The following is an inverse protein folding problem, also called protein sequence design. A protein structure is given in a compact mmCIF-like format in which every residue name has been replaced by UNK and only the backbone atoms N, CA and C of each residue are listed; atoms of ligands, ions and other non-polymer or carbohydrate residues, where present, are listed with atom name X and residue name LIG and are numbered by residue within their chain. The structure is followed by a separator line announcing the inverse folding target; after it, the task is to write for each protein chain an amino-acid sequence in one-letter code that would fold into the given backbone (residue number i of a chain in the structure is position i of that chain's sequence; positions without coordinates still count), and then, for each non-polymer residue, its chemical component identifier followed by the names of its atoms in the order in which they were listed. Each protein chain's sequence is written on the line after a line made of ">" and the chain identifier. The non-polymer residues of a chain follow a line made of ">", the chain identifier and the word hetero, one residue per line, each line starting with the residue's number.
data_IF_051045698303
#
_entry.id   IF_051045698303
#
_cell.length_a   1.000
_cell.length_b   1.000
_cell.length_c   1.000
_cell.angle_alpha   90.00
_cell.angle_beta   90.00
_cell.angle_gamma   90.00
#
_symmetry.space_group_name_H-M   'P 1'
#
loop_
_entity.id
_entity.type
_entity.pdbx_description
1 polymer ?
#
# COMPACT_ATOMS: atom_id res chain seq x y z
N UNK A 1 15.07 -61.77 -71.16
CA UNK A 1 15.52 -61.21 -69.85
C UNK A 1 15.87 -60.30 -69.81
N UNK A 2 16.50 -59.51 -70.67
CA UNK A 2 17.17 -58.25 -70.79
C UNK A 2 16.10 -56.84 -70.22
N UNK A 3 14.68 -56.98 -71.53
CA UNK A 3 13.94 -55.54 -71.00
C UNK A 3 13.48 -55.63 -69.84
N UNK A 4 12.68 -56.51 -68.86
CA UNK A 4 12.36 -56.64 -67.32
C UNK A 4 13.32 -56.33 -66.63
N UNK A 5 14.77 -56.67 -66.71
CA UNK A 5 15.90 -55.56 -66.25
C UNK A 5 16.19 -54.84 -66.25
N UNK A 6 15.86 -54.36 -67.45
CA UNK A 6 15.98 -52.47 -67.98
C UNK A 6 15.00 -51.99 -67.35
N UNK A 7 13.66 -52.29 -67.06
CA UNK A 7 12.56 -51.51 -66.79
C UNK A 7 12.66 -51.39 -64.98
N UNK A 8 12.89 -52.91 -64.61
CA UNK A 8 13.51 -52.55 -63.32
C UNK A 8 14.21 -51.35 -62.64
N UNK A 9 15.39 -50.92 -63.40
CA UNK A 9 16.06 -50.47 -63.44
C UNK A 9 15.60 -49.04 -63.38
N UNK A 10 14.94 -48.70 -64.28
CA UNK A 10 14.09 -47.75 -64.93
C UNK A 10 12.87 -46.76 -63.87
N UNK A 11 12.40 -47.88 -63.01
CA UNK A 11 11.54 -47.64 -61.86
C UNK A 11 12.23 -47.46 -60.67
N UNK A 12 13.06 -48.06 -60.27
CA UNK A 12 14.41 -47.67 -59.01
C UNK A 12 14.61 -46.32 -59.06
N UNK A 13 14.95 -45.77 -60.66
CA UNK A 13 15.44 -44.62 -60.36
C UNK A 13 14.54 -43.48 -60.62
N UNK A 14 13.38 -43.70 -60.93
CA UNK A 14 11.82 -43.34 -61.15
C UNK A 14 11.69 -42.68 -59.40
N UNK A 15 11.57 -44.59 -58.91
CA UNK A 15 11.08 -44.18 -57.71
C UNK A 15 12.12 -43.70 -56.38
N UNK A 16 13.51 -43.38 -56.76
CA UNK A 16 14.45 -42.84 -56.03
C UNK A 16 13.92 -41.18 -56.43
N UNK A 17 13.97 -40.42 -57.58
CA UNK A 17 14.14 -39.31 -57.84
C UNK A 17 12.82 -39.06 -57.33
N UNK A 18 11.40 -39.78 -57.50
CA UNK A 18 9.54 -39.30 -57.01
C UNK A 18 10.31 -39.78 -55.28
N UNK A 19 10.74 -40.23 -54.33
CA UNK A 19 11.01 -40.51 -53.10
C UNK A 19 12.12 -38.52 -52.71
N UNK A 20 13.04 -38.48 -53.37
CA UNK A 20 13.58 -37.28 -53.36
C UNK A 20 12.89 -36.09 -53.31
N UNK A 21 11.85 -36.01 -54.38
CA UNK A 21 10.61 -34.73 -54.47
C UNK A 21 9.82 -34.82 -53.83
N UNK A 22 9.13 -36.08 -53.32
CA UNK A 22 8.04 -36.16 -52.17
C UNK A 22 8.73 -35.64 -51.20
N UNK A 23 9.73 -36.02 -50.28
CA UNK A 23 10.34 -35.47 -49.26
C UNK A 23 10.75 -34.03 -49.42
N UNK A 24 11.24 -33.60 -50.38
CA UNK A 24 11.46 -32.25 -50.35
C UNK A 24 9.69 -31.21 -50.41
N UNK A 25 8.75 -32.13 -51.06
CA UNK A 25 7.39 -31.39 -50.87
C UNK A 25 6.95 -31.58 -49.22
N UNK A 26 7.05 -32.61 -48.61
CA UNK A 26 6.93 -32.62 -47.53
C UNK A 26 7.61 -31.74 -46.87
N UNK A 27 8.23 -32.11 -46.50
CA UNK A 27 9.58 -31.12 -45.73
C UNK A 27 8.96 -29.68 -46.05
N UNK A 28 8.86 -29.14 -47.16
CA UNK A 28 8.06 -27.40 -47.86
C UNK A 28 7.16 -27.63 -46.78
N UNK A 29 6.26 -28.80 -46.85
CA UNK A 29 4.26 -28.60 -46.32
C UNK A 29 5.01 -28.41 -44.89
N UNK A 30 5.52 -29.23 -44.10
CA UNK A 30 5.53 -28.81 -42.86
C UNK A 30 6.17 -27.93 -42.21
N UNK A 31 7.50 -27.52 -42.86
CA UNK A 31 7.39 -25.88 -42.33
C UNK A 31 6.88 -24.67 -43.00
N UNK A 32 5.85 -24.71 -44.08
CA UNK A 32 5.09 -24.28 -43.72
C UNK A 32 3.94 -24.16 -42.83
N UNK A 33 3.53 -25.39 -42.18
CA UNK A 33 2.79 -25.20 -41.57
C UNK A 33 3.23 -25.28 -40.08
N UNK A 34 4.53 -25.34 -39.43
CA UNK A 34 5.19 -24.85 -38.62
C UNK A 34 5.74 -23.57 -38.47
N UNK A 35 5.60 -23.30 -39.57
CA UNK A 35 5.83 -21.28 -39.31
C UNK A 35 4.18 -20.98 -39.49
N UNK A 36 3.05 -21.41 -39.48
CA UNK A 36 1.99 -20.49 -39.77
C UNK A 36 1.70 -21.47 -37.99
N UNK A 37 2.15 -22.30 -37.44
CA UNK A 37 1.83 -22.31 -36.10
C UNK A 37 2.40 -21.47 -35.08
N UNK A 38 4.04 -21.16 -35.55
CA UNK A 38 4.88 -20.30 -34.78
C UNK A 38 4.49 -18.62 -34.73
N UNK A 39 3.56 -18.40 -36.08
CA UNK A 39 2.96 -17.02 -36.18
C UNK A 39 1.51 -16.74 -35.64
N UNK A 40 0.99 -17.95 -35.19
CA UNK A 40 -0.54 -18.20 -34.48
C UNK A 40 -0.48 -18.32 -33.04
N UNK A 41 0.91 -18.63 -32.39
CA UNK A 41 1.27 -18.81 -30.92
C UNK A 41 1.66 -17.57 -30.85
N UNK A 42 3.03 -16.75 -31.74
CA UNK A 42 3.31 -15.21 -31.56
C UNK A 42 2.35 -14.31 -31.28
N UNK A 43 1.22 -14.76 -31.89
CA UNK A 43 0.41 -13.82 -32.18
C UNK A 43 -0.64 -13.83 -30.95
N UNK A 44 -1.06 -15.02 -30.16
CA UNK A 44 -1.85 -15.62 -28.90
C UNK A 44 -1.10 -15.00 -27.95
N UNK A 45 -0.01 -15.38 -28.13
CA UNK A 45 1.43 -14.28 -26.79
C UNK A 45 1.60 -13.22 -26.76
N UNK A 46 1.15 -11.99 -28.29
CA UNK A 46 1.14 -10.66 -28.07
C UNK A 46 -0.12 -10.70 -27.64
N UNK A 47 -1.07 -11.30 -27.50
CA UNK A 47 -2.34 -10.68 -27.14
C UNK A 47 -2.95 -10.66 -26.03
N UNK A 48 -2.13 -11.98 -25.26
CA UNK A 48 -2.04 -12.45 -23.87
C UNK A 48 -1.35 -11.63 -23.42
N UNK A 49 -0.31 -11.09 -23.48
CA UNK A 49 0.55 -10.01 -23.11
C UNK A 49 -0.02 -8.74 -22.76
N UNK A 50 -0.72 -8.30 -24.30
CA UNK A 50 -1.21 -6.89 -24.33
C UNK A 50 -2.42 -6.93 -23.50
N UNK A 51 -3.60 -7.90 -23.23
CA UNK A 51 -4.26 -7.82 -22.38
C UNK A 51 -3.85 -8.28 -21.03
N UNK A 52 -2.83 -8.58 -20.59
CA UNK A 52 -2.49 -8.15 -18.93
C UNK A 52 -2.22 -6.76 -19.02
N UNK A 53 -1.19 -6.32 -19.73
CA UNK A 53 -0.69 -4.92 -19.46
C UNK A 53 -1.64 -3.95 -19.70
N UNK A 54 -2.59 -4.03 -20.52
CA UNK A 54 -4.01 -2.95 -19.80
C UNK A 54 -5.13 -3.59 -18.96
N UNK A 55 -5.45 -4.68 -18.72
CA UNK A 55 -5.39 -4.98 -17.11
C UNK A 55 -4.93 -4.40 -16.01
N UNK A 56 -3.40 -5.01 -16.21
CA UNK A 56 -2.36 -4.33 -14.92
C UNK A 56 -2.49 -2.77 -15.00
N UNK A 57 -2.63 -1.89 -15.86
CA UNK A 57 -2.94 -0.40 -15.94
C UNK A 57 -3.96 0.27 -15.33
N UNK A 58 -5.15 -0.53 -15.81
CA UNK A 58 -6.61 -0.36 -15.09
C UNK A 58 -6.65 -0.59 -13.53
N UNK A 59 -6.05 -2.09 -13.13
CA UNK A 59 -5.87 -2.11 -11.82
C UNK A 59 -4.60 -1.31 -11.28
N UNK A 60 -3.76 -0.54 -11.52
CA UNK A 60 -3.29 0.34 -10.87
C UNK A 60 -3.98 1.27 -11.05
N UNK A 61 -4.48 1.76 -12.44
CA UNK A 61 -5.21 3.26 -11.84
C UNK A 61 -6.26 2.83 -11.03
N UNK A 62 -7.23 2.17 -11.00
CA UNK A 62 -8.38 2.16 -9.72
C UNK A 62 -7.75 1.84 -8.52
N UNK A 63 -6.45 0.89 -8.14
CA UNK A 63 -5.53 1.10 -6.85
C UNK A 63 -5.50 2.62 -6.38
N UNK A 64 -4.91 2.93 -7.44
CA UNK A 64 -4.03 4.43 -6.81
C UNK A 64 -5.19 5.61 -6.17
N UNK A 65 -6.13 5.48 -7.36
CA UNK A 65 -7.36 6.50 -6.69
C UNK A 65 -7.96 6.13 -5.60
N UNK A 66 -7.96 4.56 -5.13
CA UNK A 66 -8.61 4.09 -4.41
C UNK A 66 -8.03 4.79 -2.78
N UNK A 67 -6.79 4.59 -2.82
CA UNK A 67 -5.77 4.71 -1.83
C UNK A 67 -5.83 6.24 -1.76
N UNK A 68 -5.74 6.59 -2.77
CA UNK A 68 -5.25 8.37 -2.29
C UNK A 68 -6.38 9.08 -1.69
N UNK A 69 -7.70 8.30 -2.26
CA UNK A 69 -9.04 9.06 -0.96
C UNK A 69 -9.09 8.39 0.46
N UNK A 70 -8.48 7.06 0.89
CA UNK A 70 -8.45 6.75 1.97
C UNK A 70 -7.22 7.24 2.64
N UNK A 71 -6.23 7.84 2.18
CA UNK A 71 -5.03 8.25 2.60
C UNK A 71 -5.48 9.99 3.25
N UNK A 72 -6.23 10.40 2.42
CA UNK A 72 -7.09 11.90 2.87
C UNK A 72 -7.85 11.93 3.65
N UNK A 73 -8.70 11.00 3.56
CA UNK A 73 -9.71 10.55 5.04
C UNK A 73 -8.53 10.46 6.38
N UNK A 74 -7.89 9.18 6.13
CA UNK A 74 -7.07 8.88 7.22
C UNK A 74 -6.04 10.66 8.08
N UNK A 75 -5.89 11.33 6.86
CA UNK A 75 -5.38 12.53 7.78
C UNK A 75 -6.37 13.69 7.98
N UNK A 76 -7.25 13.48 7.33
CA UNK A 76 -8.63 14.42 7.56
C UNK A 76 -8.84 14.22 9.26
N UNK A 77 -9.05 13.16 9.10
CA UNK A 77 -9.27 12.49 10.89
C UNK A 77 -8.06 13.10 11.89
N UNK A 78 -7.16 12.75 11.47
CA UNK A 78 -6.17 13.02 12.19
C UNK A 78 -6.05 14.48 12.57
N UNK A 79 -5.73 15.57 11.80
CA UNK A 79 -6.02 16.94 11.58
C UNK A 79 -6.78 17.58 12.76
N UNK A 80 -8.25 16.97 12.26
CA UNK A 80 -9.72 17.66 13.57
C UNK A 80 -9.11 16.70 14.70
N UNK A 81 -8.76 15.37 14.97
CA UNK A 81 -8.72 14.72 15.88
C UNK A 81 -7.51 15.57 16.84
N UNK A 82 -6.27 15.87 16.27
CA UNK A 82 -4.99 15.89 16.40
C UNK A 82 -5.37 17.55 17.10
N UNK A 83 -6.15 18.79 16.37
CA UNK A 83 -5.98 19.82 16.57
C UNK A 83 -6.97 20.63 17.35
N UNK A 84 -7.91 19.31 17.91
CA UNK A 84 -8.71 19.39 19.30
C UNK A 84 -8.34 19.03 20.51
N UNK A 85 -7.24 18.12 20.55
CA UNK A 85 -6.00 17.90 21.11
C UNK A 85 -5.29 18.73 21.54
N UNK A 86 -4.47 19.25 20.77
CA UNK A 86 -3.65 20.45 20.96
C UNK A 86 -4.05 21.81 21.47
N UNK A 87 -5.33 22.01 21.41
CA UNK A 87 -5.88 22.57 22.09
C UNK A 87 -6.24 23.03 23.57
N UNK A 88 -6.64 21.42 23.78
CA UNK A 88 -7.11 21.03 24.95
C UNK A 88 -5.72 21.12 25.62
N UNK A 89 -4.68 20.72 25.35
CA UNK A 89 -3.39 20.55 25.87
C UNK A 89 -3.05 22.03 26.21
N UNK A 90 -2.87 22.86 25.00
CA UNK A 90 -2.12 24.12 25.37
C UNK A 90 -2.95 24.84 26.61
N UNK A 91 -4.23 24.84 26.51
CA UNK A 91 -5.10 25.28 27.96
C UNK A 91 -4.72 24.83 28.71
N UNK A 92 -4.73 23.91 29.26
CA UNK A 92 -4.13 22.98 30.56
C UNK A 92 -2.78 23.21 30.97
N UNK A 93 -1.50 23.47 30.00
CA UNK A 93 -0.35 23.61 29.89
C UNK A 93 -0.20 25.55 30.29
N UNK A 94 -0.97 26.02 29.75
CA UNK A 94 -1.58 27.58 30.38
C UNK A 94 -1.54 27.46 32.44
N UNK A 95 -2.65 27.00 32.23
CA UNK A 95 -2.69 26.92 33.70
C UNK A 95 -2.32 26.48 34.88
N UNK A 96 -1.47 25.06 34.13
CA UNK A 96 -0.53 24.46 34.82
C UNK A 96 0.61 25.69 35.21
N UNK A 97 1.21 26.32 34.19
CA UNK A 97 2.35 28.01 34.22
C UNK A 97 2.06 28.61 35.04
N UNK A 98 0.57 29.39 34.64
CA UNK A 98 -0.11 29.86 36.23
C UNK A 98 0.20 29.96 37.51
N UNK A 99 -0.21 28.53 37.75
CA UNK A 99 0.07 28.31 39.00
C UNK A 99 1.41 28.34 39.63
N UNK A 100 2.22 27.82 38.59
CA UNK A 100 3.84 27.66 39.06
C UNK A 100 4.33 28.74 38.96
N UNK A 101 3.58 30.01 38.47
CA UNK A 101 4.37 31.30 39.18
C UNK A 101 3.50 31.76 40.13
N UNK A 102 2.97 31.28 40.66
CA UNK A 102 2.62 31.30 42.15
C UNK A 102 3.89 31.43 43.45
N UNK A 103 4.74 32.39 43.32
CA UNK A 103 6.38 31.89 43.98
C UNK A 103 5.87 31.14 45.59
N UNK A 104 4.89 31.03 45.84
CA UNK A 104 4.54 31.01 47.37
C UNK A 104 3.34 29.56 47.45
N UNK A 105 3.04 28.70 46.56
CA UNK A 105 1.49 27.89 47.05
C UNK A 105 2.44 27.26 46.26
N UNK A 106 2.58 25.69 47.32
CA UNK A 106 3.26 23.95 46.86
C UNK A 106 1.26 23.53 46.71
N UNK A 107 1.10 23.65 45.13
CA UNK A 107 -0.10 22.90 44.98
C UNK A 107 -0.07 21.15 44.79
N UNK A 108 -0.50 21.00 45.53
CA UNK A 108 -0.38 18.85 45.21
C UNK A 108 -1.64 18.24 45.06
N UNK A 109 -1.81 17.25 44.49
CA UNK A 109 -2.73 16.45 44.26
C UNK A 109 -3.51 15.51 45.64
N UNK A 110 -4.63 15.97 46.47
CA UNK A 110 -4.88 15.53 47.33
C UNK A 110 -6.53 14.51 47.50
N UNK A 111 -6.41 13.35 48.41
CA UNK A 111 -7.44 12.27 48.54
C UNK A 111 -7.65 11.57 47.56
N UNK A 112 -8.36 10.03 47.22
CA UNK A 112 -8.86 9.15 46.18
C UNK A 112 -9.45 9.60 45.31
N UNK A 113 -9.77 11.17 45.11
CA UNK A 113 -10.39 11.45 43.89
C UNK A 113 -9.45 12.72 43.27
N UNK A 114 -8.48 12.62 43.42
CA UNK A 114 -7.04 13.72 42.90
C UNK A 114 -7.61 15.08 42.44
N UNK A 115 -8.11 15.52 43.96
CA UNK A 115 -8.45 17.00 43.95
C UNK A 115 -7.51 18.28 44.06
N UNK A 116 -7.18 18.83 43.50
CA UNK A 116 -6.08 19.90 43.59
C UNK A 116 -6.24 20.48 44.93
N UNK A 117 -4.74 20.93 45.85
CA UNK A 117 -5.03 21.15 47.27
C UNK A 117 -3.78 21.75 47.49
N UNK A 118 -3.81 23.14 47.93
CA UNK A 118 -2.86 24.01 48.59
C UNK A 118 -2.45 23.52 50.02
N UNK A 119 -1.01 23.58 50.13
CA UNK A 119 -0.52 23.72 51.57
C UNK A 119 -1.24 25.31 52.30
N UNK A 120 -2.08 24.73 53.52
CA UNK A 120 -2.35 26.22 54.19
C UNK A 120 -1.25 26.35 55.46
N UNK A 121 -1.04 27.45 55.80
CA UNK A 121 -0.44 27.33 57.20
C UNK A 121 -1.52 27.77 58.57
N UNK A 122 -1.42 26.72 59.18
CA UNK A 122 -2.77 26.32 60.42
C UNK A 122 -2.42 27.22 61.40
N UNK A 123 -1.06 27.92 61.47
CA UNK A 123 -0.66 28.70 62.44
C UNK A 123 -1.38 30.35 62.29
N UNK A 124 -1.83 30.49 60.66
CA UNK A 124 -1.90 31.82 60.35
C UNK A 124 -3.35 32.24 60.83
N UNK A 125 -3.97 33.63 61.07
CA UNK A 125 -5.17 33.72 61.33
C UNK A 125 -6.08 33.36 60.09
N UNK A 126 -7.27 33.68 60.26
CA UNK A 126 -8.18 33.27 59.22
C UNK A 126 -8.52 34.80 58.69
N UNK A 127 -8.83 35.27 57.47
CA UNK A 127 -9.15 36.69 56.85
C UNK A 127 -10.72 36.14 56.10
N UNK A 128 -11.81 37.16 56.36
CA UNK A 128 -13.04 37.25 55.91
C UNK A 128 -13.98 37.68 56.71
N UNK A 129 -15.29 37.64 56.36
CA UNK A 129 -16.00 38.30 57.66
C UNK A 129 -16.45 36.85 57.96
N UNK A 130 -16.61 35.29 57.68
CA UNK A 130 -16.96 34.31 58.25
C UNK A 130 -15.69 33.73 58.19
N UNK A 131 -14.34 34.33 58.01
CA UNK A 131 -13.22 33.57 58.21
C UNK A 131 -13.01 32.56 57.08
N UNK A 132 -13.49 32.86 55.53
CA UNK A 132 -13.46 31.74 54.76
C UNK A 132 -11.87 31.62 54.08
N UNK A 133 -11.11 32.71 54.26
CA UNK A 133 -9.66 32.55 53.69
C UNK A 133 -8.81 32.04 54.94
N UNK A 134 -7.55 31.45 54.31
CA UNK A 134 -6.22 30.69 54.81
C UNK A 134 -5.15 31.23 54.45
N UNK A 135 -3.95 31.75 54.52
CA UNK A 135 -2.77 32.20 54.02
C UNK A 135 -2.33 30.88 53.95
N UNK A 136 -1.91 30.52 52.89
CA UNK A 136 -1.21 29.74 51.98
C UNK A 136 0.38 29.89 52.20
N UNK A 137 0.75 28.43 52.81
CA UNK A 137 2.32 28.25 53.54
C UNK A 137 3.29 28.71 52.40
N UNK A 138 4.04 30.06 51.89
CA UNK A 138 5.31 30.11 50.96
C UNK A 138 6.08 28.91 51.38
N UNK A 139 6.65 29.03 50.63
CA UNK A 139 7.97 27.78 50.83
C UNK A 139 9.07 28.82 51.24
#
# INVERSE_FOLDING_TARGET
>A
MSEILNLARSFEEKLKQQASDTDEKIKAALKQHESALLECLKAEQKKIESAIQEHSRRLRASLLKSWLGALIAMLAVLMLGGGVLYWMTTEIRNRYAELDKLPNAKVTTCGKLGRLCVEIDPIAPTYGPNGEYRVVKGG
#
